data_IF_336843141850
#
_entry.id   IF_336843141850
#
_cell.length_a   1.000
_cell.length_b   1.000
_cell.length_c   1.000
_cell.angle_alpha   90.00
_cell.angle_beta   90.00
_cell.angle_gamma   90.00
#
_symmetry.space_group_name_H-M   'P 1'
#
loop_
_entity.id
_entity.type
_entity.pdbx_description
1 polymer ?
#
# COMPACT_ATOMS: atom_id res chain seq x y z
N UNK A 1 -41.74 -0.33 6.06
CA UNK A 1 -41.59 0.75 4.81
C UNK A 1 -40.44 0.97 4.91
N UNK A 2 -39.22 0.30 3.95
CA UNK A 2 -37.72 0.47 3.87
C UNK A 2 -37.57 1.38 3.21
N UNK A 3 -36.51 2.42 3.68
CA UNK A 3 -36.17 3.84 2.96
C UNK A 3 -35.11 2.94 2.45
N UNK A 4 -34.90 4.06 0.96
CA UNK A 4 -34.25 4.19 -0.30
C UNK A 4 -32.79 4.15 0.49
N UNK A 5 -31.72 3.57 -0.49
CA UNK A 5 -30.42 3.88 -0.07
C UNK A 5 -30.11 5.26 -0.68
N UNK A 6 -29.32 6.60 -0.13
CA UNK A 6 -28.96 7.36 -0.42
C UNK A 6 -27.71 7.97 -0.65
N UNK A 7 -27.25 7.96 -1.95
CA UNK A 7 -25.64 8.04 -1.96
C UNK A 7 -25.36 9.51 -1.31
N UNK A 8 -24.05 9.53 -0.30
CA UNK A 8 -23.35 10.65 0.21
C UNK A 8 -22.56 11.57 -0.37
N UNK A 9 -22.85 12.16 -1.26
CA UNK A 9 -22.49 13.18 -2.12
C UNK A 9 -21.66 14.58 -1.33
N UNK A 10 -21.63 14.50 -0.45
CA UNK A 10 -20.41 15.18 0.16
C UNK A 10 -19.21 15.57 0.01
N UNK A 11 -18.37 16.19 1.72
CA UNK A 11 -17.20 15.73 1.63
C UNK A 11 -17.05 14.35 1.88
N UNK A 12 -17.75 13.16 2.03
CA UNK A 12 -17.47 12.02 2.19
C UNK A 12 -16.69 11.42 0.62
N UNK A 13 -17.01 12.26 -0.71
CA UNK A 13 -16.49 11.87 -2.04
C UNK A 13 -15.26 12.11 -1.65
N UNK A 14 -15.13 13.14 -1.39
CA UNK A 14 -13.43 13.35 -2.10
C UNK A 14 -12.48 12.34 -1.70
N UNK A 15 -11.94 11.64 -0.60
CA UNK A 15 -11.70 10.40 -0.59
C UNK A 15 -11.41 9.42 -1.71
N UNK A 16 -12.65 9.27 -2.25
CA UNK A 16 -13.40 8.20 -3.34
C UNK A 16 -12.50 9.20 -5.03
N UNK A 17 -13.18 10.51 -4.56
CA UNK A 17 -12.40 11.13 -6.03
C UNK A 17 -10.61 11.13 -5.95
N UNK A 18 -9.74 11.62 -5.29
CA UNK A 18 -8.63 11.15 -5.03
C UNK A 18 -7.82 9.90 -5.72
N UNK A 19 -8.87 8.79 -5.42
CA UNK A 19 -8.63 7.42 -5.30
C UNK A 19 -8.63 7.09 -6.84
N UNK A 20 -9.63 7.92 -7.63
CA UNK A 20 -9.97 7.52 -8.81
C UNK A 20 -8.82 8.85 -9.52
N UNK A 21 -8.29 10.07 -8.90
CA UNK A 21 -7.40 10.28 -9.89
C UNK A 21 -6.39 9.77 -9.43
N UNK A 22 -6.08 8.62 -8.33
CA UNK A 22 -4.82 8.46 -8.24
C UNK A 22 -4.75 7.15 -9.34
N UNK A 23 -5.62 6.66 -9.92
CA UNK A 23 -6.02 5.46 -10.38
C UNK A 23 -5.18 5.93 -11.41
N UNK A 24 -6.38 7.01 -12.62
CA UNK A 24 -5.99 7.60 -13.70
C UNK A 24 -4.36 7.92 -13.62
N UNK A 25 -3.82 8.61 -12.97
CA UNK A 25 -2.71 8.79 -12.88
C UNK A 25 -1.31 7.88 -13.34
N UNK A 26 -1.72 6.73 -12.09
CA UNK A 26 -0.95 5.19 -12.68
C UNK A 26 -1.26 4.56 -13.91
N UNK A 27 -2.67 4.69 -14.17
CA UNK A 27 -2.51 4.35 -15.84
C UNK A 27 -1.83 5.09 -16.69
N UNK A 28 -1.84 6.54 -16.54
CA UNK A 28 -0.97 7.73 -17.56
C UNK A 28 0.52 6.84 -17.27
N UNK A 29 0.67 6.83 -16.22
CA UNK A 29 3.00 6.56 -16.03
C UNK A 29 2.26 4.79 -17.14
N UNK A 30 1.76 4.09 -16.77
CA UNK A 30 1.71 2.87 -17.27
C UNK A 30 1.70 2.83 -18.84
N UNK A 31 0.78 3.29 -19.48
CA UNK A 31 0.65 3.94 -20.84
C UNK A 31 1.53 4.90 -21.15
N UNK A 32 2.35 5.73 -20.87
CA UNK A 32 3.57 6.45 -21.40
C UNK A 32 4.93 6.14 -21.04
N UNK A 33 5.27 4.91 -20.09
CA UNK A 33 6.34 4.21 -19.56
C UNK A 33 6.62 3.11 -21.03
N UNK A 34 8.26 3.62 -21.56
CA UNK A 34 8.42 2.76 -22.68
C UNK A 34 8.86 1.70 -21.50
N UNK A 35 8.51 0.78 -22.22
CA UNK A 35 9.26 -0.53 -21.73
C UNK A 35 10.22 -1.11 -22.92
N UNK A 36 11.95 -1.62 -22.52
CA UNK A 36 12.71 -1.70 -23.65
C UNK A 36 12.13 -3.49 -23.75
N UNK A 37 12.84 -3.76 -25.27
CA UNK A 37 12.78 -4.82 -25.60
C UNK A 37 13.43 -6.12 -24.66
N UNK A 38 12.82 -7.30 -23.88
CA UNK A 38 13.08 -7.79 -23.15
C UNK A 38 14.22 -8.89 -23.99
N UNK A 39 15.76 -8.84 -23.28
CA UNK A 39 16.49 -9.88 -24.48
C UNK A 39 16.07 -11.43 -24.48
N UNK A 40 16.24 -11.92 -25.49
CA UNK A 40 15.56 -13.65 -25.67
C UNK A 40 16.10 -14.30 -24.17
N UNK A 41 17.63 -13.76 -23.66
CA UNK A 41 18.06 -14.71 -22.89
C UNK A 41 18.21 -13.49 -21.35
N UNK A 42 16.90 -12.85 -21.08
CA UNK A 42 16.61 -11.96 -19.65
C UNK A 42 16.51 -13.24 -18.55
N UNK A 43 15.84 -14.33 -18.96
CA UNK A 43 15.41 -15.16 -17.89
C UNK A 43 16.44 -16.63 -17.80
N UNK A 44 17.85 -16.52 -18.33
CA UNK A 44 18.75 -17.47 -17.99
C UNK A 44 19.78 -16.72 -17.02
N UNK A 45 19.60 -16.64 -15.82
CA UNK A 45 20.53 -15.97 -14.76
C UNK A 45 20.23 -16.95 -13.48
N UNK A 46 21.49 -17.01 -12.88
CA UNK A 46 21.79 -18.50 -12.18
C UNK A 46 21.22 -18.16 -10.97
N UNK A 47 21.13 -16.74 -10.70
CA UNK A 47 20.42 -15.74 -9.35
C UNK A 47 20.12 -14.70 -9.10
N UNK A 48 19.20 -14.36 -9.24
CA UNK A 48 17.88 -13.02 -8.84
C UNK A 48 18.22 -12.39 -7.66
N UNK A 49 18.71 -13.32 -6.40
CA UNK A 49 19.39 -12.75 -5.24
C UNK A 49 20.80 -12.63 -5.35
N UNK A 50 21.45 -13.06 -5.92
CA UNK A 50 22.92 -12.79 -5.97
C UNK A 50 23.25 -11.78 -6.57
N UNK A 51 22.72 -11.19 -7.65
CA UNK A 51 22.57 -9.87 -8.44
C UNK A 51 21.87 -8.54 -7.66
N UNK A 52 20.87 -8.85 -7.12
CA UNK A 52 20.52 -7.73 -5.87
C UNK A 52 21.45 -7.66 -4.28
N UNK A 53 22.33 -8.45 -4.21
CA UNK A 53 23.07 -8.85 -3.30
C UNK A 53 24.29 -8.29 -4.02
N UNK A 54 24.90 -8.09 -4.91
CA UNK A 54 25.86 -7.67 -5.94
C UNK A 54 25.69 -6.13 -5.58
N UNK A 55 24.43 -5.59 -6.44
CA UNK A 55 24.03 -4.04 -6.60
C UNK A 55 23.82 -3.43 -5.47
N UNK A 56 23.40 -4.43 -3.94
CA UNK A 56 23.49 -3.69 -2.69
C UNK A 56 24.59 -3.16 -1.81
N UNK A 57 26.00 -4.21 -2.31
CA UNK A 57 27.49 -4.13 -2.03
C UNK A 57 27.98 -3.59 -2.90
N UNK A 58 27.54 -2.94 -3.93
CA UNK A 58 28.39 -2.37 -5.05
C UNK A 58 29.78 -3.08 -5.23
N UNK A 59 29.06 -4.34 -6.20
CA UNK A 59 30.35 -5.50 -6.19
C UNK A 59 30.15 -5.81 -7.75
N UNK A 60 30.86 -5.11 -8.43
CA UNK A 60 30.60 -4.79 -9.78
C UNK A 60 31.43 -6.18 -10.88
N UNK A 61 32.46 -6.38 -10.37
CA UNK A 61 32.93 -7.26 -10.75
C UNK A 61 32.57 -8.53 -10.73
N UNK A 62 31.68 -9.25 -9.22
CA UNK A 62 31.10 -10.24 -9.25
C UNK A 62 29.43 -10.21 -10.24
N UNK A 63 28.97 -8.76 -10.03
CA UNK A 63 28.08 -8.57 -11.11
C UNK A 63 28.04 -8.49 -12.66
N UNK A 64 29.08 -8.16 -13.27
CA UNK A 64 29.80 -8.68 -14.15
C UNK A 64 30.09 -10.50 -14.80
N UNK A 65 30.57 -10.95 -13.60
CA UNK A 65 31.06 -12.59 -14.27
C UNK A 65 29.68 -13.28 -13.33
N UNK A 66 29.01 -13.10 -12.48
CA UNK A 66 28.15 -14.17 -11.94
C UNK A 66 26.58 -13.71 -11.48
N UNK A 67 26.20 -12.19 -11.94
CA UNK A 67 25.40 -11.31 -12.05
C UNK A 67 24.61 -11.06 -12.96
N UNK A 68 23.36 -10.29 -12.82
CA UNK A 68 22.59 -9.49 -13.69
C UNK A 68 23.04 -7.85 -13.62
N UNK A 69 23.37 -7.75 -15.00
CA UNK A 69 24.21 -6.19 -15.74
C UNK A 69 22.68 -5.51 -15.98
N UNK A 70 23.14 -4.06 -14.73
CA UNK A 70 22.34 -3.64 -14.80
C UNK A 70 20.98 -3.21 -14.20
N UNK A 71 21.09 -4.15 -12.93
CA UNK A 71 20.43 -4.01 -11.96
C UNK A 71 20.29 -2.75 -10.77
N UNK A 72 21.18 -1.87 -10.86
CA UNK A 72 20.80 -0.73 -10.00
C UNK A 72 19.78 0.19 -10.18
N UNK A 73 19.36 0.56 -11.21
CA UNK A 73 17.82 1.23 -11.43
C UNK A 73 16.99 0.30 -11.29
N UNK A 74 16.94 -0.69 -11.26
CA UNK A 74 15.80 -1.51 -10.77
C UNK A 74 16.35 -1.78 -8.98
N UNK A 75 16.92 -1.89 -8.28
CA UNK A 75 17.12 -2.02 -6.83
C UNK A 75 16.93 -0.45 -6.54
N UNK A 76 17.55 0.50 -6.92
CA UNK A 76 16.54 1.69 -6.41
C UNK A 76 15.10 2.19 -6.49
N UNK A 77 14.74 1.56 -7.83
CA UNK A 77 13.07 1.41 -7.99
C UNK A 77 12.63 0.90 -6.52
N UNK A 78 12.81 -0.41 -6.11
CA UNK A 78 12.63 -1.47 -5.40
C UNK A 78 12.45 -0.94 -4.26
N UNK A 79 13.92 0.08 -3.37
CA UNK A 79 14.20 0.66 -2.41
C UNK A 79 12.90 1.94 -2.48
N UNK A 80 12.58 2.97 -3.35
CA UNK A 80 11.87 3.50 -3.40
C UNK A 80 10.70 3.65 -3.15
N UNK A 81 9.98 2.01 -3.61
CA UNK A 81 8.52 1.46 -3.77
C UNK A 81 8.66 1.10 -2.05
N UNK A 82 9.81 0.56 -1.37
CA UNK A 82 9.15 0.14 0.21
C UNK A 82 9.84 1.06 0.92
N UNK A 83 10.40 2.44 0.97
CA UNK A 83 9.82 3.15 1.63
C UNK A 83 8.62 3.68 1.24
N UNK A 84 8.15 4.24 0.45
CA UNK A 84 6.76 4.49 0.06
C UNK A 84 5.68 4.02 1.07
N UNK A 85 5.66 2.25 0.52
CA UNK A 85 5.09 1.65 0.97
C UNK A 85 4.88 1.48 2.79
N UNK A 86 6.09 1.50 3.38
CA UNK A 86 6.52 1.88 4.80
C UNK A 86 5.78 3.06 4.94
N UNK A 87 6.00 3.86 4.24
CA UNK A 87 5.34 5.51 5.09
C UNK A 87 3.51 5.58 4.92
N UNK A 88 3.21 4.85 3.71
CA UNK A 88 1.85 4.83 3.37
C UNK A 88 1.00 3.87 4.55
N UNK A 89 1.51 2.89 5.20
CA UNK A 89 1.70 2.20 6.16
C UNK A 89 0.99 3.13 7.32
N UNK A 90 2.12 3.62 7.34
CA UNK A 90 1.95 5.01 9.06
C UNK A 90 1.28 5.74 8.63
N UNK A 91 0.22 5.93 7.37
CA UNK A 91 -0.40 7.08 7.26
C UNK A 91 -2.01 6.92 7.23
N UNK A 92 -1.60 4.98 7.16
CA UNK A 92 -3.10 4.47 6.67
C UNK A 92 -3.56 3.94 8.27
N UNK A 93 -2.40 3.82 9.05
CA UNK A 93 -2.43 3.70 10.71
C UNK A 93 -3.06 4.89 11.03
N UNK A 94 -2.25 6.14 10.91
CA UNK A 94 -3.20 7.57 11.71
C UNK A 94 -4.12 7.95 11.20
N UNK A 95 -4.81 7.29 10.31
CA UNK A 95 -5.88 7.59 9.58
C UNK A 95 -6.83 6.79 10.11
N UNK A 96 -6.58 5.64 10.07
CA UNK A 96 -7.69 4.75 10.64
C UNK A 96 -8.03 4.88 11.96
N UNK A 97 -6.66 5.33 12.77
CA UNK A 97 -7.03 5.86 14.53
C UNK A 97 -8.43 7.27 14.49
N UNK A 98 -9.62 6.84 15.04
CA UNK A 98 -10.31 7.73 15.29
C UNK A 98 -10.52 8.64 16.80
N UNK A 99 -10.52 9.52 17.19
CA UNK A 99 -10.38 9.87 18.41
C UNK A 99 -11.42 10.47 18.30
N UNK A 100 -12.56 10.43 19.16
CA UNK A 100 -13.84 11.51 19.66
C UNK A 100 -13.50 11.95 21.15
N UNK A 101 -13.96 12.64 20.99
CA UNK A 101 -13.42 13.89 22.17
C UNK A 101 -12.56 13.90 23.24
N UNK A 102 -11.00 12.75 22.17
CA UNK A 102 -9.57 13.60 22.56
C UNK A 102 -9.57 12.44 23.31
N UNK A 103 -10.26 10.57 23.16
CA UNK A 103 -9.86 10.07 23.52
C UNK A 103 -10.39 8.87 21.76
N UNK A 104 -8.47 7.92 22.15
CA UNK A 104 -8.67 6.91 21.08
C UNK A 104 -9.70 6.36 20.82
N UNK A 105 -10.56 6.26 19.79
CA UNK A 105 -11.97 4.82 19.55
C UNK A 105 -11.13 4.14 18.57
N UNK A 106 -10.84 2.67 19.25
CA UNK A 106 -10.44 1.71 18.40
C UNK A 106 -11.73 1.14 17.76
N UNK A 107 -11.89 0.86 16.44
CA UNK A 107 -12.61 0.27 15.63
C UNK A 107 -13.03 -1.34 16.19
N UNK A 108 -12.03 -2.36 17.06
CA UNK A 108 -12.69 -3.34 17.49
C UNK A 108 -13.05 -3.31 18.45
N UNK A 109 -12.28 -2.71 19.74
CA UNK A 109 -12.78 -2.14 20.41
C UNK A 109 -14.79 -2.25 21.03
N UNK A 110 -14.71 -1.17 20.14
CA UNK A 110 -16.69 -0.86 20.03
C UNK A 110 -17.42 -1.97 20.05
N UNK A 111 -17.02 -3.18 19.54
CA UNK A 111 -18.34 -4.51 19.01
C UNK A 111 -18.18 -5.45 20.36
N UNK A 112 -17.22 -4.60 21.28
CA UNK A 112 -17.39 -5.75 22.34
C UNK A 112 -18.00 -5.17 23.81
N UNK A 113 -18.61 -3.82 23.15
CA UNK A 113 -19.34 -3.18 24.63
C UNK A 113 -20.42 -3.19 24.85
N UNK A 114 -21.43 -3.53 23.71
CA UNK A 114 -22.78 -3.17 22.96
C UNK A 114 -23.58 -5.11 23.77
N UNK A 115 -23.05 -5.65 23.88
CA UNK A 115 -23.14 -7.05 24.92
C UNK A 115 -23.65 -7.20 26.28
N UNK A 116 -23.36 -6.29 27.06
CA UNK A 116 -23.70 -5.61 28.54
C UNK A 116 -24.48 -5.41 29.36
N UNK A 117 -25.34 -4.55 28.78
CA UNK A 117 -26.76 -3.55 29.23
C UNK A 117 -27.96 -4.19 28.86
N UNK A 118 -28.44 -4.92 29.08
CA UNK A 118 -29.55 -5.19 29.38
C UNK A 118 -30.36 -6.06 30.70
N UNK A 119 -30.05 -5.81 31.34
CA UNK A 119 -30.69 -6.24 32.79
C UNK A 119 -31.43 -5.08 34.13
N UNK A 120 -32.29 -4.04 33.35
CA UNK A 120 -33.23 -3.64 34.63
C UNK A 120 -34.48 -4.29 34.26
N UNK A 121 -34.75 -4.58 35.36
CA UNK A 121 -36.57 -4.97 35.14
C UNK A 121 -36.33 -4.96 36.92
N UNK A 122 -37.40 -3.77 36.88
CA UNK A 122 -37.66 -3.49 38.15
C UNK A 122 -38.77 -4.16 38.91
N UNK A 123 -39.14 -4.88 39.71
CA UNK A 123 -40.15 -4.95 40.73
C UNK A 123 -40.20 -4.23 42.46
N UNK A 124 -41.39 -3.81 41.97
CA UNK A 124 -42.08 -2.80 43.35
C UNK A 124 -43.29 -3.36 42.93
#
# INVERSE_FOLDING_TARGET
MTRRPKLRLGSTLAPGILAVGLFALMALIVLNTPFGTMPDAAFEVDSITAAIGYALFDLGPLQETDGVSGTEPFLAAFLLIALTLDAALDASLVLAKREESGEPVAALASRGSDAGDATDGGAD
#
